data_IF_444751514566
#
_entry.id   IF_444751514566
#
_cell.length_a   1.000
_cell.length_b   1.000
_cell.length_c   1.000
_cell.angle_alpha   90.00
_cell.angle_beta   90.00
_cell.angle_gamma   90.00
#
_symmetry.space_group_name_H-M   'P 1'
#
loop_
_entity.id
_entity.type
_entity.pdbx_description
1 polymer ?
#
# COMPACT_ATOMS: atom_id res chain seq x y z
N UNK A 1 -14.92 -15.06 -21.41
CA UNK A 1 -14.41 -13.77 -22.09
C UNK A 1 -15.76 -12.90 -22.00
N UNK A 2 -15.59 -11.46 -21.14
CA UNK A 2 -16.33 -10.45 -21.44
C UNK A 2 -16.03 -9.51 -22.44
N UNK A 3 -16.85 -9.42 -23.66
CA UNK A 3 -16.04 -8.52 -24.74
C UNK A 3 -16.84 -7.04 -24.29
N UNK A 4 -15.28 -6.47 -23.93
CA UNK A 4 -15.96 -4.88 -23.46
C UNK A 4 -15.90 -4.16 -24.51
N UNK A 5 -16.90 -4.07 -25.37
CA UNK A 5 -17.14 -3.43 -26.62
C UNK A 5 -17.40 -2.19 -26.52
N UNK A 6 -17.74 -1.84 -25.32
CA UNK A 6 -18.40 -0.37 -24.85
C UNK A 6 -17.03 0.64 -24.41
N UNK A 7 -16.96 1.66 -25.14
CA UNK A 7 -15.34 2.96 -24.34
C UNK A 7 -16.00 2.97 -23.16
N UNK A 8 -17.15 3.03 -22.80
CA UNK A 8 -17.66 3.60 -20.83
C UNK A 8 -16.89 2.50 -20.50
N UNK A 9 -17.04 1.39 -20.73
CA UNK A 9 -16.26 0.09 -20.37
C UNK A 9 -14.57 -0.07 -20.13
N UNK A 10 -14.09 0.52 -21.03
CA UNK A 10 -12.67 -0.01 -21.22
C UNK A 10 -12.16 1.54 -20.69
N UNK A 11 -12.92 2.93 -20.91
CA UNK A 11 -12.27 4.09 -20.02
C UNK A 11 -12.47 3.80 -18.12
N UNK A 12 -13.71 3.18 -17.66
CA UNK A 12 -13.67 2.56 -16.58
C UNK A 12 -12.80 1.47 -15.95
N UNK A 13 -12.77 0.61 -16.75
CA UNK A 13 -11.31 -0.10 -16.01
C UNK A 13 -10.09 0.19 -16.13
N UNK A 14 -9.70 0.94 -17.10
CA UNK A 14 -8.29 1.59 -17.10
C UNK A 14 -8.09 2.77 -15.62
N UNK A 15 -9.13 3.47 -15.91
CA UNK A 15 -9.11 4.11 -15.01
C UNK A 15 -9.23 3.35 -13.06
N UNK A 16 -10.10 2.00 -13.29
CA UNK A 16 -9.92 1.00 -11.96
C UNK A 16 -8.59 0.41 -11.84
N UNK A 17 -7.82 0.01 -13.17
CA UNK A 17 -6.61 -0.63 -13.35
C UNK A 17 -5.56 0.87 -12.66
N UNK A 18 -5.39 1.97 -13.16
CA UNK A 18 -4.88 2.86 -12.69
C UNK A 18 -4.87 2.95 -11.00
N UNK A 19 -6.00 3.56 -10.62
CA UNK A 19 -6.20 3.64 -9.14
C UNK A 19 -5.51 2.44 -8.49
N UNK A 20 -6.29 1.38 -8.70
CA UNK A 20 -5.38 0.05 -8.18
C UNK A 20 -4.47 0.01 -8.07
N UNK A 21 -2.97 0.57 -9.25
CA UNK A 21 -1.97 0.04 -9.20
C UNK A 21 -1.57 1.10 -8.25
N UNK A 22 -1.66 2.59 -8.60
CA UNK A 22 -1.33 3.44 -7.53
C UNK A 22 -1.79 3.02 -5.84
N UNK A 23 -2.99 2.70 -5.45
CA UNK A 23 -2.71 2.38 -4.02
C UNK A 23 -2.47 0.92 -3.30
N UNK A 24 -1.97 0.28 -4.64
CA UNK A 24 -0.94 -0.97 -4.30
C UNK A 24 0.02 -0.39 -3.68
N UNK A 25 1.03 0.13 -5.30
CA UNK A 25 2.61 0.43 -4.85
C UNK A 25 2.42 2.13 -3.50
N UNK A 26 1.09 2.52 -2.96
CA UNK A 26 1.32 3.21 -1.68
C UNK A 26 1.09 2.36 -0.52
N UNK A 27 0.41 1.36 -0.74
CA UNK A 27 0.22 0.29 0.46
C UNK A 27 1.64 -0.12 0.92
N UNK A 28 2.15 -0.97 -0.07
CA UNK A 28 3.80 -1.35 -0.42
C UNK A 28 4.93 -0.71 0.08
N UNK A 29 4.52 0.99 -0.27
CA UNK A 29 5.52 1.82 0.15
C UNK A 29 5.03 1.96 1.69
N UNK A 30 4.18 2.65 2.02
CA UNK A 30 3.74 2.25 3.17
C UNK A 30 4.61 1.06 4.31
N UNK A 31 4.18 0.31 3.67
CA UNK A 31 4.62 -1.53 4.52
C UNK A 31 6.10 -1.25 4.73
N UNK A 32 6.63 -0.86 3.44
CA UNK A 32 8.30 -0.88 3.67
C UNK A 32 8.70 0.15 4.96
N UNK A 33 7.86 1.13 4.77
CA UNK A 33 8.58 2.53 5.56
C UNK A 33 8.21 1.68 6.86
N UNK A 34 6.92 1.46 7.56
CA UNK A 34 6.57 1.09 8.62
C UNK A 34 7.95 0.01 9.36
N UNK A 35 7.83 -0.94 8.51
CA UNK A 35 9.21 -2.23 8.79
C UNK A 35 10.34 -1.49 8.88
N UNK A 36 10.71 -0.47 8.33
CA UNK A 36 12.17 0.66 8.44
C UNK A 36 11.88 0.93 9.60
N UNK A 37 10.84 1.75 10.13
CA UNK A 37 10.86 2.52 11.28
C UNK A 37 10.98 1.70 12.63
N UNK A 38 10.37 0.31 12.23
CA UNK A 38 10.53 -0.72 13.86
C UNK A 38 11.42 -1.33 13.73
N UNK A 39 12.28 -1.79 12.70
CA UNK A 39 13.79 -2.10 12.97
C UNK A 39 14.86 -0.68 13.60
N UNK A 40 14.20 0.48 13.32
CA UNK A 40 15.01 1.62 13.68
C UNK A 40 14.34 1.49 15.30
N UNK A 41 13.73 1.53 15.72
CA UNK A 41 13.05 1.37 16.98
C UNK A 41 13.87 -0.06 18.06
N UNK A 42 13.91 -0.71 17.22
CA UNK A 42 14.18 -2.10 17.70
C UNK A 42 15.61 -2.08 18.30
N UNK A 43 16.33 -1.61 17.02
CA UNK A 43 18.23 -1.19 17.46
C UNK A 43 18.11 -0.25 18.72
N UNK A 44 17.68 0.79 18.63
CA UNK A 44 17.09 1.95 19.50
C UNK A 44 16.98 1.27 20.96
N UNK A 45 16.32 0.41 20.91
CA UNK A 45 15.80 -0.08 22.34
C UNK A 45 17.23 -1.29 22.66
N UNK A 46 17.59 -2.04 21.45
CA UNK A 46 18.85 -3.44 21.84
C UNK A 46 20.03 -2.63 22.58
N UNK A 47 20.65 -1.21 22.14
CA UNK A 47 21.25 -0.28 22.11
C UNK A 47 21.05 0.57 23.80
N UNK A 48 19.86 0.79 23.68
CA UNK A 48 19.53 0.88 25.51
C UNK A 48 20.04 0.30 26.47
N UNK A 49 19.75 -1.00 26.38
CA UNK A 49 19.91 -2.41 27.25
C UNK A 49 21.20 -2.35 27.49
N UNK A 50 22.14 -2.69 26.01
CA UNK A 50 23.21 -2.84 26.06
C UNK A 50 24.07 -1.37 26.86
N UNK A 51 23.80 -0.12 26.93
CA UNK A 51 24.48 1.05 27.82
C UNK A 51 23.73 0.74 29.21
N UNK A 52 22.72 -0.04 29.70
CA UNK A 52 22.36 -1.00 30.61
C UNK A 52 22.87 -1.39 31.28
N UNK A 53 23.33 -2.39 30.63
CA UNK A 53 24.48 -3.63 30.85
C UNK A 53 25.76 -3.00 31.41
N UNK A 54 26.23 -2.44 30.04
CA UNK A 54 27.65 -1.69 30.33
C UNK A 54 27.59 -0.93 31.87
N UNK A 55 26.96 -0.31 31.81
CA UNK A 55 26.66 0.41 33.41
C UNK A 55 26.70 -0.44 34.53
N UNK A 56 26.13 -1.13 34.68
CA UNK A 56 25.20 -1.84 35.47
C UNK A 56 27.34 -2.83 36.07
N UNK A 57 27.48 -3.49 34.55
CA UNK A 57 28.55 -3.99 35.17
C UNK A 57 29.83 -2.78 35.55
N UNK A 58 29.96 -2.29 34.95
CA UNK A 58 30.98 -0.48 35.55
C UNK A 58 30.96 0.12 36.82
N UNK A 59 29.58 -0.11 37.11
CA UNK A 59 28.77 0.10 38.57
C UNK A 59 29.98 -0.59 39.79
N UNK A 60 29.95 -1.64 39.24
CA UNK A 60 30.77 -2.59 40.37
C UNK A 60 32.10 -2.54 40.27
N UNK A 61 32.75 -1.63 39.57
CA UNK A 61 34.25 -1.29 39.98
C UNK A 61 35.58 -2.33 39.84
N UNK A 62 36.57 -1.93 40.07
CA UNK A 62 37.80 -2.70 39.97
C UNK A 62 38.24 -3.94 40.71
N UNK A 63 37.00 -3.28 41.74
CA UNK A 63 37.31 -4.79 42.98
C UNK A 63 36.34 -5.73 43.32
N UNK A 64 35.13 -5.44 42.41
CA UNK A 64 33.83 -6.40 42.56
C UNK A 64 34.25 -7.52 41.81
N UNK A 65 33.81 -8.57 42.70
CA UNK A 65 33.83 -10.29 42.03
C UNK A 65 32.48 -10.20 41.04
N UNK A 66 32.63 -11.53 40.41
CA UNK A 66 31.60 -11.74 39.20
C UNK A 66 30.12 -12.11 39.89
N UNK A 67 30.22 -12.23 41.23
CA UNK A 67 28.88 -12.51 42.26
C UNK A 67 28.26 -11.10 42.45
N UNK A 68 29.13 -9.66 42.58
CA UNK A 68 28.22 -8.21 42.80
C UNK A 68 28.18 -8.19 41.35
N UNK A 69 28.79 -8.47 40.12
CA UNK A 69 28.19 -7.77 39.03
C UNK A 69 27.05 -8.94 38.31
N UNK A 70 26.63 -9.62 38.83
CA UNK A 70 25.37 -10.49 38.85
C UNK A 70 24.79 -9.71 39.17
N UNK A 71 24.19 -9.42 40.17
CA UNK A 71 23.66 -8.70 41.05
C UNK A 71 23.04 -7.39 40.79
N UNK A 72 24.31 -6.49 40.31
CA UNK A 72 23.77 -5.16 39.92
C UNK A 72 23.00 -5.81 38.44
N UNK A 73 23.42 -6.74 37.37
CA UNK A 73 22.98 -7.22 36.15
C UNK A 73 21.16 -7.14 36.62
N UNK A 74 20.93 -8.50 37.82
CA UNK A 74 19.48 -8.30 38.00
C UNK A 74 18.40 -7.39 38.32
N UNK A 75 19.25 -6.51 39.32
CA UNK A 75 18.77 -5.30 39.82
C UNK A 75 18.52 -4.28 38.65
N UNK A 76 19.40 -4.11 37.78
CA UNK A 76 19.07 -3.20 36.53
C UNK A 76 18.07 -4.04 35.41
N UNK A 77 17.67 -5.11 35.19
CA UNK A 77 16.71 -5.80 34.76
C UNK A 77 15.58 -6.53 35.57
N UNK A 78 15.17 -5.56 37.02
CA UNK A 78 13.89 -6.27 37.21
C UNK A 78 12.71 -5.41 36.40
N UNK A 79 11.77 -5.95 35.92
CA UNK A 79 10.55 -5.34 35.36
C UNK A 79 10.54 -5.47 33.79
N UNK A 80 11.70 -5.98 33.17
CA UNK A 80 12.23 -5.89 31.95
C UNK A 80 11.54 -7.13 31.38
N UNK A 81 10.81 -8.00 31.52
CA UNK A 81 10.36 -9.69 31.28
C UNK A 81 10.89 -9.69 29.79
N UNK A 82 10.37 -8.58 28.95
CA UNK A 82 10.26 -8.65 27.33
C UNK A 82 11.88 -9.19 26.90
N UNK A 83 12.78 -8.75 28.04
CA UNK A 83 14.52 -8.52 27.24
C UNK A 83 15.08 -9.96 28.21
N UNK A 84 15.83 -10.96 27.21
CA UNK A 84 16.85 -11.82 27.74
C UNK A 84 18.44 -10.95 27.51
N UNK A 85 18.90 -11.53 28.65
CA UNK A 85 20.51 -10.88 28.65
C UNK A 85 21.02 -12.36 28.86
N UNK A 86 21.96 -12.39 27.97
CA UNK A 86 22.90 -14.12 27.75
C UNK A 86 24.63 -13.05 28.43
N UNK A 87 25.17 -13.33 29.08
CA UNK A 87 26.67 -12.94 28.92
C UNK A 87 27.85 -14.09 29.54
N UNK A 88 28.65 -13.82 28.60
CA UNK A 88 29.62 -15.11 28.47
C UNK A 88 31.12 -14.42 28.06
N UNK A 89 32.10 -15.32 28.53
CA UNK A 89 33.34 -14.65 28.35
C UNK A 89 33.57 -15.02 26.92
N UNK A 90 35.31 -14.83 26.98
CA UNK A 90 35.75 -14.87 25.14
C UNK A 90 36.14 -16.29 24.98
N UNK A 91 35.65 -17.65 26.10
CA UNK A 91 36.35 -18.61 25.59
C UNK A 91 34.79 -19.15 25.14
N UNK A 92 33.83 -18.80 25.28
CA UNK A 92 32.23 -19.13 25.40
C UNK A 92 31.38 -19.33 25.98
N UNK A 93 32.08 -19.56 28.14
CA UNK A 93 31.29 -20.34 28.52
C UNK A 93 30.07 -19.17 29.45
N UNK A 94 29.16 -19.39 29.59
CA UNK A 94 28.25 -19.01 29.82
C UNK A 94 28.15 -18.71 31.34
N UNK A 95 28.62 -16.94 31.64
CA UNK A 95 28.52 -16.88 32.95
C UNK A 95 27.43 -16.12 34.02
N UNK A 96 26.17 -15.91 33.10
CA UNK A 96 25.24 -15.51 33.41
C UNK A 96 24.01 -15.19 32.29
N UNK A 97 22.84 -15.86 32.45
CA UNK A 97 21.28 -15.27 32.08
C UNK A 97 20.63 -15.05 32.61
N UNK A 98 20.00 -14.31 32.02
CA UNK A 98 18.65 -13.53 32.69
C UNK A 98 17.40 -13.93 31.40
N UNK A 99 16.31 -14.78 31.87
CA UNK A 99 15.18 -14.89 30.61
C UNK A 99 15.72 -15.70 29.72
N UNK A 100 15.78 -16.88 30.03
CA UNK A 100 16.72 -18.32 28.97
C UNK A 100 15.89 -18.63 28.10
N UNK A 101 14.31 -18.36 28.05
CA UNK A 101 13.11 -19.00 27.16
C UNK A 101 13.25 -17.98 25.85
N UNK A 102 14.24 -16.73 26.25
CA UNK A 102 14.19 -15.79 24.78
C UNK A 102 15.23 -16.05 23.81
N UNK A 103 16.13 -17.38 24.22
CA UNK A 103 17.32 -17.94 24.21
C UNK A 103 17.26 -19.01 23.25
N UNK A 104 17.81 -19.83 21.76
CA UNK A 104 17.90 -20.69 21.46
C UNK A 104 18.66 -22.17 22.02
N UNK A 105 18.63 -23.52 21.76
CA UNK A 105 19.52 -24.26 23.01
C UNK A 105 20.97 -23.99 22.08
N UNK A 106 21.24 -23.93 21.09
CA UNK A 106 22.70 -23.25 20.91
C UNK A 106 23.47 -22.11 21.65
N UNK A 107 22.50 -21.36 21.60
CA UNK A 107 23.39 -19.71 22.39
C UNK A 107 23.38 -20.25 23.73
N UNK A 108 22.21 -20.73 24.56
CA UNK A 108 22.62 -21.00 25.99
C UNK A 108 24.19 -21.69 26.06
N UNK A 109 23.91 -23.02 25.14
CA UNK A 109 25.38 -23.45 25.33
C UNK A 109 26.57 -22.70 24.67
N UNK A 110 26.43 -21.15 24.56
CA UNK A 110 27.87 -20.58 24.55
C UNK A 110 28.05 -19.97 22.68
N UNK A 111 27.46 -20.56 22.17
CA UNK A 111 27.66 -20.43 20.85
C UNK A 111 27.30 -18.73 20.02
N UNK A 112 28.53 -18.28 19.42
CA UNK A 112 28.04 -16.83 19.01
C UNK A 112 26.91 -16.51 17.84
N UNK A 113 26.85 -15.29 18.08
CA UNK A 113 25.67 -14.96 16.73
C UNK A 113 26.63 -15.09 15.54
N UNK A 114 25.99 -15.25 14.63
CA UNK A 114 26.52 -15.31 13.00
C UNK A 114 27.18 -14.08 12.71
N UNK A 115 26.38 -12.85 13.37
CA UNK A 115 26.02 -11.44 12.99
C UNK A 115 26.14 -10.93 13.96
N UNK A 116 26.10 -9.04 14.50
CA UNK A 116 26.50 -8.77 15.81
C UNK A 116 24.49 -8.54 15.94
N UNK A 117 23.83 -8.29 15.06
CA UNK A 117 22.48 -8.11 15.21
C UNK A 117 21.74 -9.37 13.93
N UNK A 118 21.51 -10.63 14.71
CA UNK A 118 20.29 -11.25 14.59
C UNK A 118 18.96 -11.60 14.57
N UNK A 119 18.18 -12.24 13.74
CA UNK A 119 16.84 -12.31 14.12
C UNK A 119 16.81 -14.14 13.97
N UNK A 120 15.79 -14.12 15.48
CA UNK A 120 15.58 -16.15 15.68
C UNK A 120 13.94 -16.35 16.31
N UNK A 121 14.08 -17.15 16.38
CA UNK A 121 12.52 -18.00 16.62
C UNK A 121 13.02 -19.03 17.87
N UNK A 122 12.52 -18.63 19.26
CA UNK A 122 11.76 -19.80 19.71
C UNK A 122 10.74 -19.84 20.59
N UNK A 123 9.84 -21.17 20.06
CA UNK A 123 8.78 -21.77 20.70
C UNK A 123 7.98 -20.42 20.00
N UNK A 124 7.82 -20.92 18.44
CA UNK A 124 7.11 -19.89 17.66
C UNK A 124 7.10 -18.03 18.01
N UNK A 125 7.71 -17.79 18.80
CA UNK A 125 8.00 -16.21 18.99
C UNK A 125 9.06 -15.48 18.60
N UNK A 126 9.23 -14.37 17.65
CA UNK A 126 10.15 -14.01 16.99
C UNK A 126 11.44 -13.00 17.93
N UNK A 127 12.27 -12.78 18.24
CA UNK A 127 13.46 -12.10 18.97
C UNK A 127 13.94 -11.83 17.75
N UNK A 128 14.98 -10.44 18.42
CA UNK A 128 16.10 -9.97 17.62
C UNK A 128 16.88 -9.75 18.42
N UNK A 129 18.16 -10.01 18.62
CA UNK A 129 19.49 -9.77 19.21
C UNK A 129 20.64 -8.85 18.67
N UNK A 130 20.89 -8.13 19.78
CA UNK A 130 22.64 -7.35 19.35
C UNK A 130 23.38 -8.45 20.52
N UNK A 131 24.69 -8.64 19.98
CA UNK A 131 26.04 -9.26 20.27
C UNK A 131 26.97 -7.84 20.24
N UNK A 132 27.42 -7.38 21.51
CA UNK A 132 28.30 -6.88 21.77
C UNK A 132 29.74 -7.02 23.10
N UNK A 133 30.74 -7.22 22.59
CA UNK A 133 31.98 -7.00 23.62
C UNK A 133 32.21 -5.56 24.33
N UNK A 134 32.32 -6.23 25.84
CA UNK A 134 32.24 -5.03 26.62
C UNK A 134 33.67 -5.67 27.62
N UNK A 135 34.37 -4.59 28.07
CA UNK A 135 35.46 -4.27 28.31
C UNK A 135 35.36 -3.70 29.49
N UNK A 136 35.74 -4.95 30.51
CA UNK A 136 35.79 -4.79 32.35
C UNK A 136 36.65 -4.13 32.51
N UNK A 137 36.62 -3.19 33.39
CA UNK A 137 37.95 -2.36 34.34
C UNK A 137 39.07 -3.69 35.36
N UNK A 138 40.09 -4.09 34.70
CA UNK A 138 40.74 -5.11 35.84
C UNK A 138 41.94 -4.74 36.63
N UNK A 139 42.53 -5.16 38.04
CA UNK A 139 43.32 -4.50 38.33
C UNK A 139 44.49 -4.98 37.95
N UNK A 140 44.68 -5.54 37.31
CA UNK A 140 45.92 -6.38 36.55
C UNK A 140 45.87 -5.97 34.78
N UNK A 141 47.13 -5.83 34.21
CA UNK A 141 47.66 -5.90 32.89
C UNK A 141 47.00 -6.37 31.66
N UNK A 142 45.98 -6.95 31.88
CA UNK A 142 44.70 -7.54 31.31
C UNK A 142 43.65 -7.47 31.19
N UNK A 143 43.02 -6.60 30.46
CA UNK A 143 41.42 -5.80 29.91
C UNK A 143 40.85 -7.28 30.21
N UNK A 144 39.57 -7.62 31.13
CA UNK A 144 38.91 -8.53 30.75
C UNK A 144 37.38 -8.43 30.56
N UNK A 145 37.70 -8.61 28.61
CA UNK A 145 36.37 -8.54 27.98
C UNK A 145 35.42 -9.78 27.67
N UNK A 146 34.52 -9.56 28.17
CA UNK A 146 33.18 -9.94 28.21
C UNK A 146 32.42 -10.45 26.61
N UNK A 147 31.11 -11.39 26.10
CA UNK A 147 30.34 -10.86 25.52
C UNK A 147 28.89 -11.16 26.00
N UNK A 148 27.83 -9.63 25.59
CA UNK A 148 26.73 -9.69 25.97
C UNK A 148 26.23 -9.85 25.00
N UNK A 149 25.05 -10.97 24.85
CA UNK A 149 24.35 -10.95 23.94
C UNK A 149 22.49 -10.55 24.70
N UNK A 150 21.73 -9.52 23.73
CA UNK A 150 20.52 -8.86 24.47
C UNK A 150 20.02 -9.43 23.51
N UNK A 151 18.42 -9.95 23.84
CA UNK A 151 17.56 -10.44 23.18
C UNK A 151 16.35 -9.74 23.41
N UNK A 152 15.43 -9.20 22.49
CA UNK A 152 13.76 -8.76 22.46
C UNK A 152 12.88 -9.37 21.77
N UNK A 153 11.60 -9.44 22.46
CA UNK A 153 10.58 -10.51 22.03
C UNK A 153 9.68 -9.54 21.08
N UNK A 154 9.98 -9.72 19.78
CA UNK A 154 9.32 -8.94 19.00
C UNK A 154 7.83 -9.43 18.92
N UNK A 155 7.32 -10.29 19.46
CA UNK A 155 5.57 -11.13 19.27
C UNK A 155 4.62 -10.05 19.42
N UNK A 156 4.95 -8.36 20.35
CA UNK A 156 3.98 -7.56 20.13
C UNK A 156 4.24 -6.94 18.72
N UNK A 157 5.10 -6.65 17.84
CA UNK A 157 5.71 -5.94 16.97
C UNK A 157 4.83 -6.67 16.15
N UNK A 158 5.10 -7.93 15.74
CA UNK A 158 4.64 -8.62 14.97
C UNK A 158 3.35 -8.91 14.53
N UNK A 159 2.30 -8.57 15.86
CA UNK A 159 0.76 -9.15 15.47
C UNK A 159 0.10 -7.99 15.39
N UNK A 160 0.93 -6.64 15.76
CA UNK A 160 0.22 -5.36 15.63
C UNK A 160 0.89 -4.74 13.78
N UNK A 161 2.21 -5.37 13.75
CA UNK A 161 2.08 -5.28 12.04
C UNK A 161 1.26 -5.93 11.34
N UNK A 162 0.67 -6.85 11.84
CA UNK A 162 0.09 -7.88 10.88
C UNK A 162 -1.62 -7.46 11.14
N UNK A 163 -1.76 -6.79 12.30
CA UNK A 163 -3.21 -5.62 12.38
C UNK A 163 -3.50 -5.05 10.71
N UNK A 164 -2.06 -3.92 11.17
CA UNK A 164 -2.18 -3.14 10.29
C UNK A 164 -1.72 -3.21 8.70
N UNK A 165 -1.00 -4.47 8.42
CA UNK A 165 -1.21 -5.00 7.08
C UNK A 165 -2.59 -5.58 6.45
N UNK A 166 -3.19 -6.30 7.52
CA UNK A 166 -4.37 -6.87 7.28
C UNK A 166 -5.25 -5.58 6.88
N UNK A 167 -5.41 -4.42 7.98
CA UNK A 167 -6.38 -3.09 7.88
C UNK A 167 -5.71 -2.49 6.06
N UNK A 168 -4.75 -2.18 6.13
CA UNK A 168 -3.94 -1.44 5.02
C UNK A 168 -4.75 -2.09 3.25
N UNK A 169 -4.32 -3.37 3.15
CA UNK A 169 -5.23 -4.33 2.70
C UNK A 169 -6.68 -4.46 2.06
N UNK A 170 -7.50 -4.38 3.10
CA UNK A 170 -8.72 -4.08 3.25
C UNK A 170 -9.26 -3.11 2.73
N UNK A 171 -8.57 -1.75 3.22
CA UNK A 171 -8.51 -0.41 3.05
C UNK A 171 -8.41 -0.26 1.29
N UNK A 172 -7.31 -0.82 0.39
CA UNK A 172 -6.89 -0.58 -0.38
C UNK A 172 -8.02 -1.52 -1.06
N UNK A 173 -8.34 -2.64 -0.79
CA UNK A 173 -9.46 -2.98 -1.52
C UNK A 173 -10.58 -2.45 -1.54
N UNK A 174 -11.25 -1.75 -0.73
CA UNK A 174 -12.68 -1.24 -0.49
C UNK A 174 -12.29 0.11 -1.45
N UNK A 175 -11.21 0.83 -1.85
CA UNK A 175 -10.67 1.88 -2.06
C UNK A 175 -11.03 1.90 -3.84
N UNK A 176 -10.76 0.52 -3.81
CA UNK A 176 -10.42 0.14 -5.20
C UNK A 176 -11.52 0.22 -5.98
N UNK A 177 -12.59 -0.61 -5.22
CA UNK A 177 -13.39 -0.91 -5.51
C UNK A 177 -14.59 0.41 -5.59
N UNK A 178 -14.48 1.10 -4.41
CA UNK A 178 -15.09 2.27 -4.75
C UNK A 178 -14.53 3.34 -6.26
N UNK A 179 -13.50 2.88 -6.65
CA UNK A 179 -12.94 3.77 -7.52
C UNK A 179 -13.46 3.33 -9.29
N UNK A 180 -13.70 1.87 -8.66
CA UNK A 180 -14.21 1.15 -10.08
C UNK A 180 -15.73 1.76 -10.36
N UNK A 181 -16.05 1.95 -9.30
CA UNK A 181 -17.83 2.20 -9.15
C UNK A 181 -17.87 3.79 -9.19
N UNK A 182 -17.11 4.38 -9.23
CA UNK A 182 -17.16 6.45 -9.30
C UNK A 182 -16.66 6.43 -10.91
N UNK A 183 -15.71 5.68 -11.29
CA UNK A 183 -15.08 5.47 -12.91
C UNK A 183 -16.28 4.69 -14.00
N UNK A 184 -16.83 3.66 -13.15
CA UNK A 184 -17.87 3.16 -14.01
C UNK A 184 -19.16 4.33 -13.50
N UNK A 185 -19.26 4.80 -12.48
CA UNK A 185 -20.86 5.67 -12.93
C UNK A 185 -20.46 7.34 -13.99
N UNK A 186 -19.17 7.39 -13.35
CA UNK A 186 -18.97 9.01 -14.60
C UNK A 186 -18.83 8.90 -15.81
N UNK A 187 -18.00 7.40 -15.89
CA UNK A 187 -18.40 7.38 -17.80
C UNK A 187 -19.45 6.86 -18.07
N UNK A 188 -20.28 6.24 -17.11
CA UNK A 188 -21.61 5.93 -18.00
C UNK A 188 -22.54 7.03 -17.76
N UNK A 189 -22.86 8.29 -17.31
CA UNK A 189 -23.09 9.86 -17.03
C UNK A 189 -22.56 10.33 -18.10
N UNK A 190 -21.65 10.44 -18.25
CA UNK A 190 -20.58 11.24 -18.95
C UNK A 190 -21.05 11.07 -20.49
N UNK A 191 -21.06 9.61 -20.91
CA UNK A 191 -21.03 9.73 -22.34
C UNK A 191 -22.33 9.10 -22.55
N UNK A 192 -23.66 9.52 -21.87
CA UNK A 192 -24.95 9.32 -22.40
C UNK A 192 -25.28 10.20 -23.21
N UNK A 193 -24.91 11.68 -23.03
CA UNK A 193 -25.21 12.59 -24.06
C UNK A 193 -24.77 12.22 -26.04
N UNK A 194 -24.04 11.68 -25.81
CA UNK A 194 -23.29 10.88 -27.30
C UNK A 194 -23.91 9.82 -27.36
N UNK A 195 -24.77 9.04 -26.14
CA UNK A 195 -25.29 7.61 -26.71
C UNK A 195 -26.66 8.31 -27.40
N UNK A 196 -27.46 9.41 -27.01
CA UNK A 196 -28.36 9.56 -26.88
C UNK A 196 -28.65 10.30 -28.91
N UNK A 197 -27.69 11.24 -29.18
CA UNK A 197 -26.90 11.91 -30.61
C UNK A 197 -27.16 10.48 -31.63
N UNK A 198 -26.50 9.56 -31.26
CA UNK A 198 -26.04 8.52 -31.59
C UNK A 198 -27.40 7.41 -32.10
N UNK A 199 -28.71 7.22 -30.88
CA UNK A 199 -29.62 6.70 -31.02
C UNK A 199 -30.83 7.67 -31.56
N UNK A 200 -30.51 9.14 -31.69
CA UNK A 200 -31.17 9.99 -32.41
C UNK A 200 -30.83 9.93 -33.98
N UNK A 201 -29.87 9.94 -34.49
CA UNK A 201 -29.01 9.58 -35.40
C UNK A 201 -29.84 8.06 -35.87
N UNK A 202 -29.93 7.32 -35.64
CA UNK A 202 -30.62 5.76 -36.22
C UNK A 202 -31.74 5.88 -35.99
N UNK A 203 -32.89 6.73 -35.62
CA UNK A 203 -33.85 6.63 -36.10
C UNK A 203 -34.46 7.73 -37.09
N UNK A 204 -33.52 8.15 -37.00
CA UNK A 204 -33.79 9.48 -38.72
C UNK A 204 -34.55 8.50 -39.61
N UNK A 205 -35.67 8.99 -40.33
CA UNK A 205 -36.03 8.58 -41.36
C UNK A 205 -36.57 10.34 -42.03
N UNK A 206 -36.88 10.36 -43.82
CA UNK A 206 -36.97 11.42 -44.41
C UNK A 206 -38.85 12.03 -43.73
N UNK A 207 -39.14 11.28 -42.71
CA UNK A 207 -40.38 12.39 -41.75
C UNK A 207 -40.10 12.68 -40.95
N UNK A 208 -38.53 12.59 -40.56
CA UNK A 208 -38.57 12.76 -38.57
C UNK A 208 -37.09 14.10 -38.74
N UNK A 209 -37.13 14.66 -39.80
CA UNK A 209 -35.80 15.38 -39.69
C UNK A 209 -35.99 17.09 -39.17
N UNK A 210 -36.94 17.13 -38.93
CA UNK A 210 -37.20 18.68 -38.12
C UNK A 210 -37.21 18.41 -36.52
N UNK A 211 -36.39 16.95 -36.16
CA UNK A 211 -36.71 16.85 -34.57
C UNK A 211 -34.48 17.48 -34.23
N UNK A 212 -34.73 18.02 -33.65
CA UNK A 212 -32.97 18.97 -33.15
C UNK A 212 -33.02 18.13 -31.45
N UNK A 213 -31.74 18.27 -31.25
CA UNK A 213 -31.04 17.92 -30.35
C UNK A 213 -30.97 19.04 -29.15
N UNK A 214 -30.93 18.97 -27.95
CA UNK A 214 -31.13 20.26 -27.14
C UNK A 214 -29.61 20.13 -27.13
N UNK A 215 -28.94 21.23 -27.04
CA UNK A 215 -27.73 22.06 -27.15
C UNK A 215 -27.63 22.37 -25.23
N UNK A 216 -28.48 22.62 -24.56
CA UNK A 216 -28.39 23.43 -23.24
C UNK A 216 -28.32 21.90 -22.29
N UNK A 217 -28.26 20.65 -22.56
CA UNK A 217 -28.24 19.58 -21.67
C UNK A 217 -26.94 19.06 -22.04
N UNK A 218 -26.36 19.33 -23.30
CA UNK A 218 -24.85 18.63 -23.94
C UNK A 218 -23.55 19.45 -22.96
N UNK A 219 -22.73 18.37 -22.34
CA UNK A 219 -21.54 19.00 -21.88
C UNK A 219 -20.56 20.09 -22.97
N UNK A 220 -19.70 20.84 -22.34
CA UNK A 220 -19.24 22.13 -23.25
C UNK A 220 -18.41 20.92 -24.74
N UNK A 221 -17.81 19.91 -23.39
CA UNK A 221 -17.24 19.15 -24.88
C UNK A 221 -18.02 17.94 -26.14
N UNK A 222 -19.21 18.04 -25.87
CA UNK A 222 -19.97 17.53 -26.74
C UNK A 222 -20.48 18.36 -27.87
N UNK A 223 -21.25 19.63 -27.30
CA UNK A 223 -21.77 20.92 -28.02
C UNK A 223 -21.56 21.42 -29.09
N UNK A 224 -20.12 21.05 -29.67
CA UNK A 224 -19.85 21.50 -31.14
C UNK A 224 -20.32 20.25 -32.11
N UNK A 225 -20.26 19.27 -31.42
CA UNK A 225 -20.80 18.07 -32.18
C UNK A 225 -22.26 17.85 -32.49
N UNK A 226 -22.72 18.45 -31.20
CA UNK A 226 -24.24 18.28 -31.02
C UNK A 226 -25.02 19.62 -32.42
N UNK A 227 -23.99 20.31 -32.52
CA UNK A 227 -24.30 22.29 -33.33
C UNK A 227 -23.65 21.30 -34.55
N UNK A 228 -22.72 21.01 -34.98
CA UNK A 228 -22.46 20.17 -36.12
C UNK A 228 -23.55 19.44 -36.45
N UNK A 229 -24.15 17.96 -35.80
CA UNK A 229 -25.25 17.29 -36.22
C UNK A 229 -26.56 18.29 -36.42
N UNK A 230 -26.92 19.34 -35.42
CA UNK A 230 -28.32 19.74 -35.91
C UNK A 230 -28.06 20.68 -37.40
N UNK A 231 -26.96 21.15 -37.71
CA UNK A 231 -26.25 21.62 -38.89
C UNK A 231 -26.86 20.95 -40.26
N UNK A 232 -26.46 19.43 -40.41
CA UNK A 232 -26.27 18.38 -40.84
C UNK A 232 -27.81 18.19 -41.68
N UNK A 233 -28.71 17.92 -40.33
CA UNK A 233 -29.86 18.19 -40.17
C UNK A 233 -30.93 18.91 -40.82
N UNK A 234 -30.58 20.42 -40.46
CA UNK A 234 -31.19 21.28 -40.94
C UNK A 234 -31.08 21.02 -43.13
N UNK A 235 -29.47 20.94 -43.55
CA UNK A 235 -29.00 20.77 -45.03
C UNK A 235 -29.78 19.70 -45.08
N UNK A 236 -30.58 18.67 -45.03
CA UNK A 236 -30.79 17.36 -45.13
C UNK A 236 -32.67 17.46 -45.42
N UNK A 237 -33.14 18.35 -44.65
CA UNK A 237 -34.60 18.55 -44.24
C UNK A 237 -34.78 19.81 -45.42
N UNK A 238 -33.82 20.72 -46.23
CA UNK A 238 -34.08 21.61 -46.69
C UNK A 238 -33.66 21.13 -48.33
N UNK A 239 -33.24 19.35 -48.18
CA UNK A 239 -32.57 19.11 -49.41
C UNK A 239 -33.73 17.98 -50.08
N UNK A 240 -34.46 17.46 -48.75
CA UNK A 240 -35.77 16.67 -49.22
C UNK A 240 -37.13 17.59 -49.44
N UNK A 241 -37.22 18.84 -49.15
CA UNK A 241 -38.13 20.15 -49.52
C UNK A 241 -37.41 20.19 -50.79
N UNK A 242 -36.86 20.83 -51.24
CA UNK A 242 -36.57 21.19 -52.57
C UNK A 242 -37.23 19.59 -53.30
N UNK A 243 -36.25 18.46 -53.01
CA UNK A 243 -36.95 17.43 -53.70
C UNK A 243 -38.65 17.02 -53.86
N UNK A 244 -39.16 17.01 -52.87
CA UNK A 244 -40.58 17.59 -52.81
C UNK A 244 -40.97 18.21 -53.82
N UNK A 245 -40.95 19.83 -53.51
CA UNK A 245 -41.66 20.82 -54.53
C UNK A 245 -41.14 20.72 -55.77
N UNK A 246 -39.79 19.39 -56.54
CA UNK A 246 -39.57 19.43 -57.84
C UNK A 246 -40.31 18.51 -58.21
N UNK A 247 -40.52 17.61 -57.47
CA UNK A 247 -41.59 16.32 -57.52
C UNK A 247 -43.03 16.58 -57.98
N UNK A 248 -43.26 17.49 -56.74
CA UNK A 248 -44.95 18.54 -57.24
C UNK A 248 -45.09 19.23 -58.30
N UNK A 249 -44.19 19.99 -58.67
CA UNK A 249 -43.58 20.62 -60.35
C UNK A 249 -44.09 19.69 -61.42
N UNK A 250 -43.32 18.95 -61.34
CA UNK A 250 -43.47 17.72 -62.46
C UNK A 250 -44.89 17.02 -62.42
N UNK A 251 -45.14 16.80 -61.42
CA UNK A 251 -46.44 15.81 -61.06
C UNK A 251 -47.72 17.17 -61.86
N UNK A 252 -47.57 18.24 -61.99
CA UNK A 252 -48.40 19.34 -62.10
C UNK A 252 -48.33 19.49 -63.75
N UNK A 253 -47.05 19.78 -64.29
CA UNK A 253 -46.84 19.67 -65.97
C UNK A 253 -47.04 18.70 -66.40
N UNK A 254 -47.34 17.21 -65.93
CA UNK A 254 -47.47 16.08 -65.85
C UNK A 254 -48.94 16.01 -66.37
N UNK A 255 -49.73 17.01 -65.57
CA UNK A 255 -51.06 16.77 -65.49
C UNK A 255 -51.80 17.89 -66.81
N UNK A 256 -50.97 18.85 -66.89
CA UNK A 256 -51.91 19.82 -66.94
C UNK A 256 -51.70 19.02 -69.44
N UNK A 257 -53.22 19.05 -69.61
CA UNK A 257 -53.19 18.56 -70.62
C UNK A 257 -53.03 19.19 -71.89
N UNK A 258 -52.37 18.59 -73.13
CA UNK A 258 -52.27 19.31 -74.23
C UNK A 258 -53.74 19.30 -75.12
N UNK A 259 -53.84 20.87 -75.02
CA UNK A 259 -54.70 21.15 -75.62
C UNK A 259 -54.31 21.55 -77.76
#
# INVERSE_FOLDING_TARGET
MIRIHSLTARLATLFAVLAASLLVLAAMLFGRMLDMHFQELDMHELQGKVTLIRNALQSVGVTGGQPERIEALERSFVGHESVGVLVRDVEGRVLYIIHPEHFTASQRAGEPLSRALTDWTVDERPHRGLEVSIALPSLGAKEQTIEALVAVDLSHHVHFLASVRHATWAGVFVAALAAALFGWFAAHRGLAPLRRVTETARRLSARQLGQRLAIDDAPLEVRDHVEAFNGMLARLEAAFQRLGDYSADIAHELRTPCH
#
